data_IF_717827034702
#
_entry.id   IF_717827034702
#
_cell.length_a   1.000
_cell.length_b   1.000
_cell.length_c   1.000
_cell.angle_alpha   90.00
_cell.angle_beta   90.00
_cell.angle_gamma   90.00
#
_symmetry.space_group_name_H-M   'P 1'
#
loop_
_entity.id
_entity.type
_entity.pdbx_description
1 polymer ?
#
# COMPACT_ATOMS: atom_id res chain seq x y z
N UNK A 1 -23.85 13.61 -0.56
CA UNK A 1 -22.25 13.65 -0.73
C UNK A 1 -21.72 12.15 -0.96
N UNK A 2 -22.37 11.18 -0.30
CA UNK A 2 -22.11 9.56 -0.21
C UNK A 2 -22.62 8.73 -1.17
N UNK A 3 -24.24 9.07 -1.22
CA UNK A 3 -24.87 8.74 -1.80
C UNK A 3 -25.19 8.89 -3.25
N UNK A 4 -24.36 9.86 -3.56
CA UNK A 4 -23.88 10.14 -4.86
C UNK A 4 -23.02 9.66 -5.52
N UNK A 5 -22.18 9.94 -4.76
CA UNK A 5 -20.82 8.44 -4.87
C UNK A 5 -21.17 7.02 -5.32
N UNK A 6 -21.72 6.70 -4.78
CA UNK A 6 -22.38 5.32 -4.61
C UNK A 6 -23.10 5.09 -6.31
N UNK A 7 -24.15 6.30 -6.19
CA UNK A 7 -25.14 6.03 -7.41
C UNK A 7 -24.00 5.55 -8.57
N UNK A 8 -22.90 6.96 -8.87
CA UNK A 8 -22.09 6.90 -9.72
C UNK A 8 -21.06 5.64 -10.11
N UNK A 9 -20.59 4.82 -8.96
CA UNK A 9 -19.78 3.96 -9.11
C UNK A 9 -20.63 2.51 -9.36
N UNK A 10 -21.81 2.47 -9.38
CA UNK A 10 -22.52 1.13 -9.88
C UNK A 10 -23.03 1.47 -10.76
N UNK A 11 -22.86 2.19 -12.19
CA UNK A 11 -22.66 2.70 -13.30
C UNK A 11 -21.48 2.52 -14.53
N UNK A 12 -20.33 1.95 -13.11
CA UNK A 12 -19.44 1.71 -13.65
C UNK A 12 -19.24 0.47 -13.62
N UNK A 13 -20.12 -0.31 -13.35
CA UNK A 13 -20.53 -2.47 -13.21
C UNK A 13 -20.02 -2.96 -11.96
N UNK A 14 -19.47 -2.05 -11.11
CA UNK A 14 -18.96 -1.96 -9.86
C UNK A 14 -20.34 -2.81 -8.99
N UNK A 15 -20.01 -4.60 -8.86
CA UNK A 15 -20.82 -5.38 -8.06
C UNK A 15 -20.16 -5.05 -6.80
N UNK A 16 -20.46 -4.96 -5.83
CA UNK A 16 -20.26 -5.24 -4.30
C UNK A 16 -20.23 -6.48 -3.65
N UNK A 17 -18.79 -6.36 -3.61
CA UNK A 17 -18.30 -7.66 -3.23
C UNK A 17 -19.41 -8.62 -2.35
N UNK A 18 -19.92 -9.46 -1.93
CA UNK A 18 -20.38 -9.71 -0.94
C UNK A 18 -19.61 -9.93 0.48
N UNK A 19 -19.81 -9.56 1.43
CA UNK A 19 -18.63 -8.84 2.78
C UNK A 19 -19.02 -10.82 3.41
N UNK A 20 -17.47 -11.48 2.79
CA UNK A 20 -17.09 -12.18 3.40
C UNK A 20 -16.08 -11.51 4.40
N UNK A 21 -16.32 -12.12 5.67
CA UNK A 21 -15.58 -11.56 6.79
C UNK A 21 -14.59 -12.30 6.60
N UNK A 22 -13.44 -11.09 6.42
CA UNK A 22 -12.01 -11.48 6.06
C UNK A 22 -11.46 -12.34 6.99
N UNK A 23 -11.38 -13.47 7.22
CA UNK A 23 -10.81 -14.68 7.97
C UNK A 23 -9.21 -14.75 7.89
N UNK A 24 -8.83 -13.94 9.07
CA UNK A 24 -7.46 -14.07 8.80
C UNK A 24 -6.77 -15.43 8.87
N UNK A 25 -6.08 -15.67 7.80
CA UNK A 25 -5.60 -16.96 7.74
C UNK A 25 -4.25 -17.09 8.32
N UNK A 26 -4.14 -17.14 10.07
CA UNK A 26 -2.94 -17.16 10.36
C UNK A 26 -2.65 -18.45 9.59
N UNK A 27 -1.88 -18.62 8.97
CA UNK A 27 -0.37 -18.90 8.56
C UNK A 27 0.64 -19.41 9.31
N UNK A 28 0.57 -20.13 10.51
CA UNK A 28 1.66 -20.30 11.61
C UNK A 28 2.70 -20.74 11.10
N UNK A 29 4.11 -19.87 10.74
CA UNK A 29 5.46 -20.12 10.71
C UNK A 29 6.35 -19.27 10.89
N UNK A 30 6.99 -18.98 12.04
CA UNK A 30 8.03 -18.23 11.83
C UNK A 30 7.42 -17.27 12.62
N UNK A 31 8.12 -16.15 13.51
CA UNK A 31 7.69 -14.66 13.95
C UNK A 31 8.19 -14.04 12.38
N UNK A 32 7.26 -12.80 11.88
CA UNK A 32 7.44 -12.32 10.63
C UNK A 32 8.59 -11.26 10.81
N UNK A 33 9.80 -11.17 10.39
CA UNK A 33 10.72 -10.19 10.54
C UNK A 33 10.09 -8.97 9.86
N UNK A 34 9.38 -9.19 8.76
CA UNK A 34 8.97 -7.99 7.96
C UNK A 34 7.64 -7.96 7.86
N UNK A 35 6.68 -6.84 8.10
CA UNK A 35 5.22 -6.51 8.05
C UNK A 35 5.60 -5.53 6.58
N UNK A 36 4.55 -6.07 5.39
CA UNK A 36 3.98 -4.90 4.73
C UNK A 36 2.50 -4.74 4.83
N UNK A 37 1.83 -3.66 4.33
CA UNK A 37 0.70 -3.52 4.02
C UNK A 37 0.34 -3.14 2.74
N UNK A 38 -0.78 -3.62 2.07
CA UNK A 38 -1.37 -3.37 0.97
C UNK A 38 -2.87 -2.70 1.46
N UNK A 39 -2.96 -1.65 0.52
CA UNK A 39 -4.58 -0.74 0.62
C UNK A 39 -4.32 0.31 -0.16
N UNK A 40 -5.46 0.59 -0.49
CA UNK A 40 -6.11 1.67 -0.96
C UNK A 40 -5.92 2.81 -0.03
N UNK A 41 -5.20 3.81 -0.63
CA UNK A 41 -4.95 5.19 0.21
C UNK A 41 -6.36 5.22 1.03
N UNK A 42 -5.98 6.03 2.47
CA UNK A 42 -7.56 6.80 3.17
C UNK A 42 -8.41 5.45 3.72
N UNK A 43 -7.49 4.61 4.13
CA UNK A 43 -7.84 3.24 4.95
C UNK A 43 -7.69 2.71 6.26
N UNK A 44 -7.02 4.24 6.81
CA UNK A 44 -6.44 3.85 8.39
C UNK A 44 -4.57 3.61 8.56
N UNK A 45 -4.43 3.77 7.55
CA UNK A 45 -2.74 3.29 7.48
C UNK A 45 -1.90 3.79 8.76
N UNK A 46 -2.29 5.15 8.65
CA UNK A 46 -1.42 6.24 9.86
C UNK A 46 -1.47 5.32 11.43
N UNK A 47 -2.70 4.58 11.78
CA UNK A 47 -3.17 4.73 12.46
C UNK A 47 -2.56 2.83 12.63
N UNK A 48 -2.33 2.12 11.44
CA UNK A 48 -2.24 0.68 11.69
C UNK A 48 -0.46 0.59 12.00
N UNK A 49 0.18 1.85 11.25
CA UNK A 49 1.51 1.52 11.59
C UNK A 49 1.95 2.31 13.15
N UNK A 50 1.41 2.91 13.99
CA UNK A 50 1.07 3.24 15.02
C UNK A 50 1.13 2.05 15.59
N UNK A 51 -0.09 1.25 15.59
CA UNK A 51 -0.73 0.34 16.44
C UNK A 51 0.35 -0.74 16.23
N UNK A 52 1.11 -1.14 15.09
CA UNK A 52 2.06 -1.89 14.74
C UNK A 52 3.29 -2.01 15.55
N UNK A 53 3.69 -0.65 15.93
CA UNK A 53 5.00 -0.05 16.39
C UNK A 53 4.73 -0.10 17.98
N UNK A 54 3.70 0.17 18.55
CA UNK A 54 3.66 -0.03 20.05
C UNK A 54 3.31 -1.01 20.62
N UNK A 55 2.50 -2.28 19.50
CA UNK A 55 2.77 -3.35 20.28
C UNK A 55 3.54 -4.40 20.41
N UNK A 56 4.19 -4.37 19.29
CA UNK A 56 5.34 -5.45 18.45
C UNK A 56 7.02 -4.48 18.79
N UNK A 57 7.09 -3.36 19.48
CA UNK A 57 8.17 -3.22 19.61
C UNK A 57 8.69 -2.96 18.14
N UNK A 58 8.31 -2.82 17.15
CA UNK A 58 9.57 -2.84 15.75
C UNK A 58 9.26 -1.25 15.30
N UNK A 59 10.09 -1.26 13.96
CA UNK A 59 10.27 0.03 13.25
C UNK A 59 9.54 0.38 12.39
N UNK A 60 7.97 0.70 12.69
CA UNK A 60 7.22 0.90 11.82
C UNK A 60 7.25 2.28 11.40
N UNK A 61 7.30 2.23 9.95
CA UNK A 61 7.34 3.26 9.34
C UNK A 61 6.25 3.63 8.22
N UNK A 62 5.37 4.97 8.46
CA UNK A 62 4.06 5.32 7.50
C UNK A 62 4.52 6.24 6.78
N UNK A 63 4.47 5.87 5.46
CA UNK A 63 5.13 6.68 4.51
C UNK A 63 6.63 7.70 4.51
N UNK A 64 7.34 7.33 4.11
CA UNK A 64 9.00 8.40 4.01
C UNK A 64 8.61 9.70 3.58
N UNK A 65 8.02 10.33 3.99
CA UNK A 65 7.41 11.75 3.22
C UNK A 65 8.81 12.74 2.87
N UNK A 66 9.85 12.18 3.42
CA UNK A 66 11.21 13.40 3.27
C UNK A 66 11.44 13.42 2.18
N UNK A 67 11.94 15.01 1.55
CA UNK A 67 12.31 15.31 0.40
C UNK A 67 13.55 14.17 -0.59
N UNK A 68 14.09 13.56 0.22
CA UNK A 68 15.38 13.22 -0.12
C UNK A 68 14.44 11.46 -0.25
N UNK A 69 13.67 11.10 0.30
CA UNK A 69 12.91 9.56 0.34
C UNK A 69 12.55 9.10 -1.30
N UNK A 70 11.94 10.43 -1.72
CA UNK A 70 11.30 10.13 -3.19
C UNK A 70 12.74 9.48 -4.40
N UNK A 71 12.48 8.33 -4.94
CA UNK A 71 13.26 7.70 -5.74
C UNK A 71 14.43 6.61 -5.15
N UNK A 72 14.52 6.65 -3.95
CA UNK A 72 15.46 6.17 -2.72
C UNK A 72 14.33 5.08 -2.21
N UNK A 73 13.59 5.13 -1.26
CA UNK A 73 13.45 4.73 -0.06
C UNK A 73 11.37 4.77 -0.14
N UNK A 74 11.19 6.05 -0.92
CA UNK A 74 9.46 5.89 -1.19
C UNK A 74 9.87 5.85 -2.77
N UNK A 75 8.97 5.15 -3.05
CA UNK A 75 8.54 5.20 -4.88
C UNK A 75 7.80 6.25 -4.90
N UNK A 76 8.44 6.50 -6.55
CA UNK A 76 7.98 8.08 -7.13
C UNK A 76 6.85 7.26 -8.56
N UNK A 77 6.33 8.19 -9.29
CA UNK A 77 5.54 8.54 -9.66
C UNK A 77 5.91 7.22 -11.11
N UNK A 78 7.17 7.65 -11.09
CA UNK A 78 8.07 7.26 -12.29
C UNK A 78 8.19 5.40 -12.15
N UNK A 79 8.38 5.13 -11.06
CA UNK A 79 7.93 3.56 -10.65
C UNK A 79 6.51 3.21 -10.95
N UNK A 80 5.60 4.17 -10.00
CA UNK A 80 4.40 2.92 -10.33
C UNK A 80 4.20 3.43 -12.41
N UNK A 81 4.53 4.20 -12.96
CA UNK A 81 3.75 3.86 -14.05
C UNK A 81 4.88 3.35 -15.07
N UNK A 82 6.16 2.84 -14.67
CA UNK A 82 7.35 1.92 -15.51
C UNK A 82 6.18 0.42 -15.17
N UNK A 83 5.79 0.52 -13.78
CA UNK A 83 5.37 -0.99 -13.48
C UNK A 83 4.17 -1.30 -14.41
N UNK A 84 3.15 -0.64 -14.09
CA UNK A 84 2.32 -0.33 -14.81
C UNK A 84 2.16 -0.79 -16.13
N UNK A 85 3.00 -0.07 -16.79
CA UNK A 85 3.41 0.13 -18.65
C UNK A 85 4.46 -1.14 -18.53
N UNK A 86 5.23 -1.63 -17.98
CA UNK A 86 6.42 -2.50 -18.40
C UNK A 86 6.34 -3.96 -17.55
N UNK A 87 5.67 -3.88 -16.42
CA UNK A 87 6.08 -4.68 -15.68
C UNK A 87 6.85 -4.76 -14.23
N UNK A 88 7.45 -6.11 -14.48
CA UNK A 88 8.30 -5.87 -13.26
C UNK A 88 10.19 -5.97 -14.23
N UNK A 89 10.35 -5.02 -14.75
CA UNK A 89 11.41 -4.81 -15.45
C UNK A 89 12.54 -4.40 -14.84
N UNK A 90 13.93 -4.82 -15.57
CA UNK A 90 15.14 -5.12 -14.87
C UNK A 90 15.15 -3.85 -13.94
N UNK A 91 14.72 -2.39 -14.07
CA UNK A 91 15.09 -1.37 -13.02
C UNK A 91 14.44 -1.32 -12.17
N UNK A 92 12.76 -1.91 -12.23
CA UNK A 92 12.23 -1.57 -11.24
C UNK A 92 12.49 -3.31 -10.18
N UNK A 93 12.98 -4.29 -10.75
CA UNK A 93 13.73 -5.47 -10.16
C UNK A 93 14.56 -4.77 -9.58
N UNK A 94 15.62 -4.19 -10.03
CA UNK A 94 16.96 -3.61 -9.18
C UNK A 94 16.67 -2.61 -8.03
N UNK A 95 15.76 -1.71 -8.32
CA UNK A 95 14.87 -0.87 -7.22
C UNK A 95 14.76 -1.86 -6.26
N UNK A 96 13.61 -2.68 -6.22
CA UNK A 96 13.04 -3.49 -5.21
C UNK A 96 14.56 -4.39 -4.47
N UNK A 97 15.41 -4.85 -4.88
CA UNK A 97 16.45 -5.54 -4.86
C UNK A 97 17.00 -4.83 -3.77
N UNK A 98 17.63 -3.24 -4.07
CA UNK A 98 18.49 -2.45 -3.43
C UNK A 98 17.41 -2.21 -2.08
N UNK A 99 15.74 -1.45 -2.28
CA UNK A 99 15.26 -1.24 -1.05
C UNK A 99 15.18 -2.47 -0.24
N UNK A 100 14.66 -3.65 -0.74
CA UNK A 100 14.81 -4.70 0.53
C UNK A 100 16.16 -5.33 1.09
N UNK A 101 16.84 -5.22 0.78
CA UNK A 101 18.24 -5.41 0.87
C UNK A 101 18.50 -4.25 1.96
N UNK A 102 18.31 -2.92 2.29
CA UNK A 102 18.54 -2.20 3.13
C UNK A 102 17.54 -2.04 4.06
N UNK A 103 16.68 -3.06 4.26
CA UNK A 103 15.73 -2.98 5.31
C UNK A 103 16.23 -3.81 6.46
N UNK A 104 16.46 -3.79 7.97
CA UNK A 104 16.51 -4.36 8.58
C UNK A 104 15.97 -5.02 9.81
N UNK A 105 15.27 -6.00 10.02
CA UNK A 105 14.60 -6.88 11.08
C UNK A 105 14.92 -6.34 12.56
N UNK A 106 13.70 -6.29 13.02
CA UNK A 106 11.97 -6.27 12.56
C UNK A 106 11.36 -5.09 12.24
N UNK A 107 10.86 -5.21 11.07
CA UNK A 107 10.54 -3.49 10.47
C UNK A 107 8.76 -3.90 9.70
N UNK A 108 8.24 -2.87 9.36
CA UNK A 108 6.97 -2.93 9.44
C UNK A 108 6.94 -1.60 8.39
N UNK A 109 6.05 -1.77 7.20
CA UNK A 109 5.97 -0.68 6.44
C UNK A 109 4.56 -0.33 6.30
N UNK A 110 4.00 1.15 6.31
CA UNK A 110 2.87 1.22 5.97
C UNK A 110 2.64 2.27 4.81
N UNK A 111 2.50 2.15 3.38
CA UNK A 111 2.50 2.40 2.22
C UNK A 111 2.04 2.13 1.15
N UNK A 112 0.72 3.09 0.70
CA UNK A 112 -0.05 2.47 -0.30
C UNK A 112 0.40 2.44 -1.82
N UNK A 113 1.94 2.87 -1.88
CA UNK A 113 2.42 2.40 -3.15
C UNK A 113 2.68 1.41 -3.30
N UNK A 114 3.54 0.23 -2.00
CA UNK A 114 3.50 -0.36 -2.15
C UNK A 114 3.37 -1.27 -3.34
N UNK A 115 2.36 -1.49 -3.10
CA UNK A 115 1.16 -2.74 -3.93
C UNK A 115 0.99 -1.62 -5.18
N UNK A 116 1.39 -0.84 -5.74
CA UNK A 116 0.75 -0.32 -6.80
C UNK A 116 2.26 -0.36 -8.10
N UNK A 117 3.66 -0.28 -6.52
CA UNK A 117 5.07 -0.26 -7.47
C UNK A 117 5.02 -1.90 -7.47
N UNK A 118 4.42 -3.30 -7.63
CA UNK A 118 4.89 -4.46 -7.84
C UNK A 118 5.70 -5.06 -6.32
N UNK A 119 4.85 -4.69 -4.93
CA UNK A 119 5.72 -5.34 -3.99
C UNK A 119 5.56 -6.79 -3.97
N UNK A 120 4.52 -7.50 -4.24
CA UNK A 120 3.86 -9.13 -4.12
C UNK A 120 4.91 -9.60 -5.35
N UNK A 121 5.30 -8.71 -6.59
CA UNK A 121 5.87 -9.66 -7.41
C UNK A 121 7.68 -9.32 -7.14
N UNK A 122 7.74 -8.56 -6.29
CA UNK A 122 9.62 -7.67 -5.71
C UNK A 122 9.51 -9.12 -4.66
N UNK A 123 8.77 -9.28 -3.48
CA UNK A 123 8.62 -10.19 -2.46
C UNK A 123 8.81 -11.88 -3.04
N UNK A 124 8.12 -12.33 -4.15
CA UNK A 124 7.91 -13.46 -4.40
C UNK A 124 9.20 -13.79 -5.04
N UNK A 125 9.96 -12.78 -5.76
CA UNK A 125 11.41 -12.77 -6.02
C UNK A 125 12.59 -12.54 -5.33
N UNK A 126 12.43 -11.99 -3.93
CA UNK A 126 13.06 -12.05 -3.03
C UNK A 126 13.48 -13.42 -2.18
N UNK A 127 14.99 -13.70 -0.94
CA UNK A 127 14.48 -14.53 0.22
C UNK A 127 14.08 -13.91 1.18
N UNK A 128 13.66 -12.99 1.28
CA UNK A 128 12.99 -12.57 2.52
C UNK A 128 11.61 -13.23 2.60
N UNK A 129 10.74 -13.59 1.52
CA UNK A 129 9.55 -13.55 1.04
C UNK A 129 8.91 -14.67 2.16
N UNK A 130 9.35 -15.79 2.86
CA UNK A 130 9.22 -16.53 3.94
C UNK A 130 9.79 -16.09 5.59
N UNK A 131 9.82 -14.92 5.11
CA UNK A 131 10.23 -14.25 6.97
C UNK A 131 9.37 -12.78 6.51
N UNK A 132 8.01 -12.47 5.48
CA UNK A 132 7.36 -11.05 5.76
C UNK A 132 5.96 -11.53 5.45
N UNK A 133 5.33 -11.22 6.16
CA UNK A 133 4.05 -10.85 6.07
C UNK A 133 2.98 -9.83 5.63
N UNK A 134 2.19 -10.17 4.73
CA UNK A 134 1.39 -8.71 4.03
C UNK A 134 -0.25 -8.67 4.55
N UNK A 135 -0.48 -7.32 5.23
CA UNK A 135 -1.41 -7.41 5.78
C UNK A 135 -2.42 -6.61 4.38
N UNK A 136 -3.64 -6.97 3.89
CA UNK A 136 -4.44 -6.17 2.86
C UNK A 136 -5.45 -5.81 4.13
N UNK A 137 -5.49 -4.26 3.91
CA UNK A 137 -7.19 -3.97 4.40
C UNK A 137 -8.02 -3.60 3.37
N UNK A 138 -8.78 -3.85 3.25
CA UNK A 138 -10.15 -3.36 2.86
C UNK A 138 -11.03 -2.75 3.46
N UNK A 139 -11.80 -1.94 2.38
CA UNK A 139 -12.66 -0.87 3.35
C UNK A 139 -13.84 -0.82 2.20
N UNK A 140 -15.19 -0.66 2.61
CA UNK A 140 -15.91 0.05 1.88
C UNK A 140 -15.75 0.66 1.12
N UNK A 141 -15.59 0.12 -0.91
CA UNK A 141 -15.62 1.95 -1.65
C UNK A 141 -16.49 2.42 -1.62
N UNK A 142 -17.44 2.73 -1.33
CA UNK A 142 -18.49 4.25 -1.08
C UNK A 142 -17.95 4.72 0.08
N UNK A 143 -17.53 4.28 0.87
CA UNK A 143 -17.13 4.67 2.13
C UNK A 143 -15.38 5.57 1.95
N UNK A 144 -15.05 4.95 1.28
CA UNK A 144 -13.63 5.15 0.75
C UNK A 144 -13.89 6.13 -0.28
N UNK A 145 -14.58 6.36 -1.30
CA UNK A 145 -14.65 7.48 -2.34
C UNK A 145 -15.72 8.43 -1.63
N UNK A 146 -16.32 8.49 -0.78
CA UNK A 146 -16.70 9.65 -0.19
C UNK A 146 -15.48 10.36 1.10
N UNK A 147 -14.74 9.17 1.53
CA UNK A 147 -13.42 9.80 2.10
C UNK A 147 -12.68 10.86 0.74
N UNK A 148 -12.57 10.54 0.07
CA UNK A 148 -11.48 11.16 -0.96
C UNK A 148 -12.45 12.14 -1.25
N UNK A 149 -13.73 12.05 -1.93
CA UNK A 149 -14.75 13.78 -1.97
C UNK A 149 -14.68 14.50 -1.17
N UNK A 150 -14.73 14.01 0.73
CA UNK A 150 -14.86 15.49 1.42
C UNK A 150 -13.60 15.77 2.01
N UNK A 151 -12.45 15.02 1.74
CA UNK A 151 -11.12 15.98 1.74
C UNK A 151 -10.64 16.77 0.43
N UNK A 152 -11.47 16.97 -0.86
CA UNK A 152 -11.02 17.72 -2.03
C UNK A 152 -10.25 17.13 -2.66
N UNK A 153 -9.64 15.73 -1.98
CA UNK A 153 -8.55 15.17 -2.63
C UNK A 153 -7.98 15.11 -4.27
N UNK A 154 -9.47 16.31 -5.07
CA UNK A 154 -9.29 15.91 -6.20
C UNK A 154 -8.94 17.23 -7.09
N UNK A 155 -9.11 18.59 -6.18
CA UNK A 155 -9.22 19.89 -6.62
C UNK A 155 -7.47 20.20 -6.81
N UNK A 156 -6.77 20.19 -6.24
CA UNK A 156 -5.61 20.51 -6.14
C UNK A 156 -4.08 19.27 -6.77
N UNK A 157 -4.28 19.52 -8.09
CA UNK A 157 -3.28 18.53 -9.35
C UNK A 157 -1.85 18.44 -8.52
N UNK A 158 -1.29 19.51 -7.89
CA UNK A 158 -0.02 20.10 -6.77
C UNK A 158 0.14 19.38 -5.51
N UNK A 159 -0.50 18.55 -4.86
CA UNK A 159 -0.38 18.02 -3.59
C UNK A 159 0.32 16.52 -3.98
N UNK A 160 1.19 15.91 -3.25
CA UNK A 160 1.61 14.29 -3.44
C UNK A 160 0.61 13.54 -3.50
N UNK A 161 -0.42 13.53 -2.57
CA UNK A 161 -1.37 12.02 -2.37
C UNK A 161 -2.66 12.22 -3.78
N UNK A 162 -2.70 12.81 -4.57
CA UNK A 162 -3.42 12.85 -5.35
C UNK A 162 -3.06 11.52 -6.25
N UNK A 163 -1.82 11.23 -6.72
CA UNK A 163 -1.74 10.15 -7.46
C UNK A 163 -2.68 8.80 -7.57
N UNK A 164 -3.18 8.04 -6.26
CA UNK A 164 -3.54 7.15 -6.29
C UNK A 164 -4.77 6.67 -7.87
N UNK A 165 -4.40 7.09 -8.56
CA UNK A 165 -5.62 6.45 -9.70
C UNK A 165 -4.90 5.95 -10.87
N UNK A 166 -3.70 5.49 -10.84
CA UNK A 166 -2.99 4.64 -12.21
C UNK A 166 -2.79 3.23 -11.39
#
# INVERSE_FOLDING_TARGET
MARHCAAEILKFGYQKPEIVPATATVSGKGQSDFIFTLFAGRTGTAWLAQFLGDNLSVISVHEPLGVLNFGTQMREISHMRRFNTLGMDGKMQAFWQNNLAALHPPYAESNHTLGKCGLIEALANSGIADRSSVIILRRDLAKQCASYAGRIDFQNITIPRQWCRT
#
